data_IF_328268807276
#
_entry.id   IF_328268807276
#
_cell.length_a   1.000
_cell.length_b   1.000
_cell.length_c   1.000
_cell.angle_alpha   90.00
_cell.angle_beta   90.00
_cell.angle_gamma   90.00
#
_symmetry.space_group_name_H-M   'P 1'
#
loop_
_entity.id
_entity.type
_entity.pdbx_description
1 polymer ?
#
# COMPACT_ATOMS: atom_id res chain seq x y z
N UNK A 1 59.49 -1.72 -20.36
CA UNK A 1 58.66 -2.75 -20.43
C UNK A 1 59.23 -4.29 -20.62
N UNK A 2 58.56 -5.01 -19.94
CA UNK A 2 58.60 -6.39 -19.56
C UNK A 2 57.56 -7.45 -20.03
N UNK A 3 57.62 -8.75 -20.04
CA UNK A 3 56.68 -9.54 -20.62
C UNK A 3 55.81 -10.27 -18.70
N UNK A 4 54.87 -10.36 -19.09
CA UNK A 4 54.25 -10.75 -18.18
C UNK A 4 55.12 -12.28 -17.48
N UNK A 5 55.26 -12.38 -16.06
CA UNK A 5 55.43 -13.62 -15.78
C UNK A 5 54.11 -14.61 -15.54
N UNK A 6 54.46 -15.54 -16.64
CA UNK A 6 53.40 -16.67 -17.15
C UNK A 6 53.80 -18.29 -16.33
N UNK A 7 53.49 -18.99 -16.03
CA UNK A 7 53.64 -21.00 -16.22
C UNK A 7 53.72 -20.86 -17.70
N UNK A 8 55.02 -21.69 -17.65
CA UNK A 8 55.09 -21.96 -18.93
C UNK A 8 54.46 -23.37 -19.75
N UNK A 9 54.63 -24.04 -18.26
CA UNK A 9 53.80 -25.62 -18.89
C UNK A 9 52.16 -25.13 -19.36
N UNK A 10 51.72 -24.23 -18.85
CA UNK A 10 50.76 -24.00 -19.43
C UNK A 10 50.26 -23.14 -20.57
N UNK A 11 51.28 -22.49 -20.45
CA UNK A 11 51.63 -21.71 -22.07
C UNK A 11 52.20 -22.66 -23.51
N UNK A 12 52.82 -23.96 -23.05
CA UNK A 12 53.10 -24.87 -23.86
C UNK A 12 51.69 -25.51 -24.21
N UNK A 13 51.04 -25.64 -23.13
CA UNK A 13 49.64 -26.73 -23.08
C UNK A 13 48.46 -25.79 -24.18
N UNK A 14 48.19 -24.42 -23.92
CA UNK A 14 47.30 -22.97 -24.56
C UNK A 14 48.12 -23.64 -26.22
N UNK A 15 49.71 -23.31 -26.64
CA UNK A 15 50.10 -23.32 -27.83
C UNK A 15 49.59 -24.64 -28.81
N UNK A 16 49.65 -25.64 -27.86
CA UNK A 16 49.30 -26.88 -28.36
C UNK A 16 47.97 -27.02 -29.01
N UNK A 17 47.09 -26.61 -28.12
CA UNK A 17 45.93 -26.13 -28.23
C UNK A 17 45.52 -24.90 -29.70
N UNK A 18 46.32 -24.23 -30.58
CA UNK A 18 46.36 -23.62 -31.13
C UNK A 18 45.92 -21.90 -30.68
N UNK A 19 46.28 -21.50 -29.64
CA UNK A 19 46.16 -20.33 -28.96
C UNK A 19 47.59 -19.17 -29.46
N UNK A 20 47.38 -18.10 -30.07
CA UNK A 20 48.81 -17.30 -30.36
C UNK A 20 49.06 -16.98 -29.00
N UNK A 21 50.70 -16.86 -28.89
CA UNK A 21 51.48 -16.74 -27.89
C UNK A 21 50.73 -15.32 -26.81
N UNK A 22 50.88 -14.52 -27.42
CA UNK A 22 50.20 -13.23 -26.93
C UNK A 22 49.17 -13.38 -25.97
N UNK A 23 47.89 -14.14 -26.48
CA UNK A 23 46.55 -14.31 -26.06
C UNK A 23 46.60 -14.67 -25.03
N UNK A 24 47.43 -16.38 -24.97
CA UNK A 24 47.55 -17.18 -24.00
C UNK A 24 48.62 -16.24 -22.93
N UNK A 25 49.33 -15.94 -22.95
CA UNK A 25 50.34 -14.85 -22.30
C UNK A 25 49.34 -14.02 -21.10
N UNK A 26 48.07 -12.99 -22.36
CA UNK A 26 47.20 -12.71 -21.58
C UNK A 26 45.82 -13.20 -20.67
N UNK A 27 45.52 -14.34 -21.40
CA UNK A 27 45.10 -15.19 -20.61
C UNK A 27 45.31 -15.55 -18.97
N UNK A 28 46.48 -16.66 -19.11
CA UNK A 28 47.01 -16.80 -18.20
C UNK A 28 47.66 -15.69 -16.77
N UNK A 29 47.93 -14.41 -17.10
CA UNK A 29 48.19 -13.19 -16.24
C UNK A 29 46.74 -12.81 -15.93
N UNK A 30 45.79 -12.70 -16.64
CA UNK A 30 44.55 -12.21 -16.09
C UNK A 30 43.95 -13.11 -14.87
N UNK A 31 44.05 -14.41 -15.75
CA UNK A 31 43.23 -15.91 -14.51
C UNK A 31 44.70 -15.83 -13.07
N UNK A 32 45.81 -15.19 -13.48
CA UNK A 32 46.86 -15.67 -12.36
C UNK A 32 47.74 -16.86 -11.64
N UNK A 33 47.53 -17.30 -13.45
CA UNK A 33 48.15 -18.55 -13.76
C UNK A 33 47.43 -19.54 -12.86
N UNK A 34 46.11 -20.15 -12.51
CA UNK A 34 44.95 -20.69 -11.70
C UNK A 34 45.35 -21.81 -12.62
N UNK A 35 44.57 -22.19 -13.56
CA UNK A 35 44.83 -23.47 -14.04
C UNK A 35 44.23 -23.22 -15.72
N UNK A 36 44.66 -24.21 -16.50
CA UNK A 36 44.53 -24.19 -17.93
C UNK A 36 42.82 -23.94 -18.05
N UNK A 37 41.75 -24.59 -17.63
CA UNK A 37 40.82 -24.31 -17.89
C UNK A 37 40.13 -23.02 -17.86
N UNK A 38 40.83 -22.58 -16.28
CA UNK A 38 40.43 -20.73 -16.27
C UNK A 38 40.83 -20.21 -17.38
N UNK A 39 41.76 -20.49 -17.82
CA UNK A 39 42.82 -19.48 -18.68
C UNK A 39 41.67 -19.76 -20.71
N UNK A 40 41.57 -20.58 -20.81
CA UNK A 40 40.54 -21.07 -21.93
C UNK A 40 39.32 -20.37 -21.88
N UNK A 41 38.82 -20.61 -20.70
CA UNK A 41 37.09 -19.87 -20.34
C UNK A 41 37.60 -17.96 -20.49
N UNK A 42 38.53 -17.47 -19.91
CA UNK A 42 38.63 -16.21 -19.97
C UNK A 42 39.14 -15.80 -21.26
N UNK A 43 39.63 -16.71 -22.55
CA UNK A 43 39.96 -16.51 -24.12
C UNK A 43 38.55 -16.61 -24.59
N UNK A 44 37.73 -17.54 -24.66
CA UNK A 44 36.20 -17.07 -24.51
C UNK A 44 35.27 -16.37 -24.34
N UNK A 45 35.88 -15.73 -23.34
CA UNK A 45 34.61 -14.66 -22.38
C UNK A 45 35.28 -13.23 -23.11
N UNK A 46 36.38 -13.56 -23.38
CA UNK A 46 37.22 -12.05 -24.37
C UNK A 46 37.36 -11.83 -25.66
N UNK A 47 37.17 -13.04 -26.53
CA UNK A 47 37.26 -13.73 -27.62
C UNK A 47 36.91 -12.24 -28.92
N UNK A 48 35.90 -11.27 -28.28
CA UNK A 48 35.35 -10.29 -29.49
C UNK A 48 36.15 -9.12 -29.68
N UNK A 49 37.27 -8.83 -28.72
CA UNK A 49 38.09 -7.47 -28.06
C UNK A 49 39.09 -7.39 -29.02
N UNK A 50 38.73 -6.20 -29.86
CA UNK A 50 40.27 -6.01 -31.30
C UNK A 50 41.34 -6.10 -30.15
N UNK A 51 41.66 -5.91 -29.00
CA UNK A 51 43.02 -5.82 -28.42
C UNK A 51 43.33 -7.49 -27.89
N UNK A 52 42.16 -8.22 -27.98
CA UNK A 52 42.99 -9.85 -27.19
C UNK A 52 45.11 -10.23 -27.84
N UNK A 53 44.67 -10.20 -29.17
CA UNK A 53 46.48 -10.25 -29.39
C UNK A 53 47.13 -9.79 -29.00
N UNK A 54 47.17 -8.45 -28.48
CA UNK A 54 47.86 -7.34 -27.95
C UNK A 54 48.45 -7.79 -26.80
N UNK A 55 49.86 -8.07 -26.45
CA UNK A 55 50.65 -8.20 -25.86
C UNK A 55 50.45 -7.44 -24.13
N UNK A 56 50.19 -7.87 -23.21
CA UNK A 56 49.65 -7.22 -22.11
C UNK A 56 51.14 -6.63 -21.66
N UNK A 57 50.77 -5.21 -21.99
CA UNK A 57 51.61 -4.07 -20.91
C UNK A 57 51.55 -4.20 -19.50
N UNK A 58 52.69 -4.95 -18.66
CA UNK A 58 52.10 -4.68 -17.02
C UNK A 58 53.31 -3.96 -16.60
N UNK A 59 53.27 -2.78 -15.72
CA UNK A 59 54.12 -2.20 -15.21
C UNK A 59 54.87 -3.50 -14.50
N UNK A 60 56.58 -3.08 -14.44
CA UNK A 60 57.50 -3.95 -13.91
C UNK A 60 57.58 -3.61 -12.73
N UNK A 61 57.28 -4.21 -11.50
CA UNK A 61 57.83 -3.72 -10.20
C UNK A 61 58.91 -3.68 -10.12
N UNK A 62 60.13 -2.75 -10.38
CA UNK A 62 61.31 -2.92 -10.34
C UNK A 62 60.92 -1.95 -8.60
N UNK A 63 61.39 -2.74 -7.91
CA UNK A 63 61.67 -2.56 -6.25
C UNK A 63 62.67 -0.85 -6.61
N UNK A 64 62.04 0.16 -7.14
CA UNK A 64 63.32 1.25 -6.84
C UNK A 64 63.02 1.27 -5.13
N UNK A 65 63.94 1.74 -5.02
CA UNK A 65 64.35 1.77 -3.01
C UNK A 65 63.64 3.21 -3.10
N UNK A 66 62.62 3.28 -2.60
CA UNK A 66 61.44 4.68 -2.83
C UNK A 66 62.35 5.66 -2.49
N UNK A 67 62.81 6.65 -3.43
CA UNK A 67 62.90 7.72 -2.77
C UNK A 67 62.36 8.75 -1.57
N UNK A 68 62.78 8.43 -0.69
CA UNK A 68 62.18 9.04 0.63
C UNK A 68 61.58 9.99 0.01
N UNK A 69 60.67 10.16 0.70
CA UNK A 69 58.93 10.85 0.84
C UNK A 69 58.99 12.26 0.26
N UNK A 70 59.01 12.01 -0.83
CA UNK A 70 59.09 13.21 -2.26
C UNK A 70 58.33 14.16 -1.23
N UNK A 71 58.99 15.61 -0.82
CA UNK A 71 58.35 16.58 -0.54
C UNK A 71 57.35 16.93 -0.85
N UNK A 72 55.97 16.14 -0.24
CA UNK A 72 54.39 16.70 -0.95
C UNK A 72 54.42 18.14 -0.54
N UNK A 73 54.77 19.11 -1.47
CA UNK A 73 54.81 20.59 -1.56
C UNK A 73 53.58 20.50 -0.42
N UNK A 74 53.34 21.60 0.38
CA UNK A 74 52.38 22.19 1.12
C UNK A 74 51.28 22.53 -0.15
N UNK A 75 52.09 23.17 -1.28
CA UNK A 75 51.10 23.60 -2.50
C UNK A 75 50.23 22.53 -3.07
N UNK A 76 50.67 20.92 -3.02
CA UNK A 76 49.77 20.06 -3.30
C UNK A 76 48.59 19.67 -2.04
N UNK A 77 48.89 19.81 -1.46
CA UNK A 77 47.85 19.52 -0.53
C UNK A 77 47.11 20.41 -0.29
N UNK A 78 47.34 21.95 -0.55
CA UNK A 78 46.56 22.89 -0.35
C UNK A 78 45.53 23.42 -1.73
N UNK A 79 46.05 22.59 -2.60
CA UNK A 79 45.58 22.68 -4.02
C UNK A 79 44.33 21.28 -3.99
N UNK A 80 45.14 19.87 -3.42
CA UNK A 80 44.06 19.04 -3.21
C UNK A 80 42.50 19.58 -2.03
N UNK A 81 43.17 19.96 -1.10
CA UNK A 81 42.08 20.73 -0.35
C UNK A 81 41.08 21.69 -0.74
N UNK A 82 41.56 22.30 -1.74
CA UNK A 82 40.50 23.39 -2.61
C UNK A 82 40.06 22.88 -3.24
N UNK A 83 40.01 22.05 -4.30
CA UNK A 83 39.16 20.88 -5.23
C UNK A 83 38.24 20.42 -4.31
N UNK A 84 38.62 19.64 -2.91
CA UNK A 84 37.90 19.30 -1.87
C UNK A 84 36.49 19.85 -1.76
N UNK A 85 36.69 21.46 -1.04
CA UNK A 85 35.91 22.17 -0.87
C UNK A 85 35.39 22.88 -2.12
N UNK A 86 35.50 22.46 -3.12
CA UNK A 86 35.06 23.20 -4.78
C UNK A 86 34.05 21.87 -4.92
N UNK A 87 34.28 20.61 -4.83
CA UNK A 87 33.34 19.63 -5.20
C UNK A 87 32.04 19.80 -4.03
N UNK A 88 32.54 19.87 -2.81
CA UNK A 88 31.48 20.06 -1.68
C UNK A 88 30.32 21.49 -1.72
N UNK A 89 31.01 22.56 -2.33
CA UNK A 89 30.31 23.57 -2.61
C UNK A 89 29.52 23.83 -3.75
N UNK A 90 29.80 22.55 -4.68
CA UNK A 90 29.04 22.30 -5.54
C UNK A 90 27.62 21.82 -5.42
N UNK A 91 28.03 20.57 -4.63
CA UNK A 91 27.06 19.11 -4.55
C UNK A 91 26.17 20.04 -3.02
N UNK A 92 27.00 21.30 -2.06
CA UNK A 92 26.04 22.07 -1.10
C UNK A 92 24.72 23.05 -1.92
N UNK A 93 24.78 23.45 -2.77
CA UNK A 93 24.34 24.45 -3.70
C UNK A 93 22.96 23.58 -3.97
N UNK A 94 23.54 22.83 -4.67
CA UNK A 94 21.95 22.16 -5.46
C UNK A 94 21.06 21.47 -4.20
N UNK A 95 21.63 20.63 -3.19
CA UNK A 95 21.14 20.22 -2.02
C UNK A 95 20.58 21.77 -1.63
N UNK A 96 20.78 22.51 -1.22
CA UNK A 96 20.01 24.24 -0.52
C UNK A 96 19.03 24.38 -1.58
N UNK A 97 18.40 24.27 -2.71
CA UNK A 97 17.42 24.80 -4.11
C UNK A 97 16.87 23.59 -3.49
N UNK A 98 17.22 22.11 -3.98
CA UNK A 98 16.47 20.72 -3.25
C UNK A 98 15.65 21.16 -1.93
N UNK A 99 16.29 21.56 -0.56
CA UNK A 99 15.59 22.04 0.45
C UNK A 99 14.29 23.32 0.22
N UNK A 100 14.67 24.10 -0.52
CA UNK A 100 13.82 25.36 -0.37
C UNK A 100 12.15 24.93 -1.08
N UNK A 101 13.01 23.59 -2.23
CA UNK A 101 11.53 22.96 -2.87
C UNK A 101 10.84 22.09 -2.21
N UNK A 102 11.34 21.25 -1.31
CA UNK A 102 10.78 20.32 -0.30
C UNK A 102 10.06 21.33 0.88
N UNK A 103 10.56 22.38 1.12
CA UNK A 103 9.71 23.23 2.49
C UNK A 103 8.48 23.69 1.73
N UNK A 104 8.49 23.92 0.18
CA UNK A 104 7.39 24.66 -0.44
C UNK A 104 6.03 23.21 -0.26
N UNK A 105 6.76 22.25 -0.46
CA UNK A 105 5.80 20.74 -0.59
C UNK A 105 5.27 21.02 0.31
N UNK A 106 6.04 20.94 1.81
CA UNK A 106 6.05 20.63 3.31
C UNK A 106 4.41 21.78 3.66
N UNK A 107 5.09 22.95 3.03
CA UNK A 107 3.92 24.18 3.44
C UNK A 107 2.57 23.57 2.61
N UNK A 108 2.98 23.07 1.90
CA UNK A 108 1.47 22.46 1.00
C UNK A 108 0.70 21.99 1.80
N UNK A 109 1.45 21.04 1.93
CA UNK A 109 0.47 19.81 2.30
C UNK A 109 0.33 19.79 3.57
N UNK A 110 1.00 20.69 4.56
CA UNK A 110 0.32 21.19 5.77
C UNK A 110 -0.83 21.90 6.02
N UNK A 111 -0.62 23.03 4.77
CA UNK A 111 -1.69 23.71 4.37
C UNK A 111 -3.16 22.98 4.56
N UNK A 112 -2.80 21.96 3.53
CA UNK A 112 -3.83 20.77 3.07
C UNK A 112 -4.47 20.12 4.27
N UNK A 113 -3.15 19.65 5.27
CA UNK A 113 -3.88 18.40 5.94
C UNK A 113 -4.79 19.59 7.36
N UNK A 114 -4.08 20.82 7.43
CA UNK A 114 -4.98 21.80 8.84
C UNK A 114 -6.25 22.15 8.21
N UNK A 115 -6.54 22.21 7.07
CA UNK A 115 -7.86 22.16 6.28
C UNK A 115 -8.79 21.39 6.86
N UNK A 116 -8.01 19.76 6.39
CA UNK A 116 -8.85 18.68 6.29
C UNK A 116 -9.28 18.09 7.99
N UNK A 117 -8.29 18.62 8.72
CA UNK A 117 -8.46 18.61 10.63
C UNK A 117 -9.56 19.53 10.63
N UNK A 118 -9.73 20.84 10.03
CA UNK A 118 -10.75 22.03 10.31
C UNK A 118 -11.64 21.15 9.92
N UNK A 119 -12.24 21.06 8.81
CA UNK A 119 -13.34 20.21 8.51
C UNK A 119 -14.18 18.92 9.14
N UNK A 120 -13.25 18.18 9.86
CA UNK A 120 -13.53 17.15 10.21
C UNK A 120 -13.61 17.56 11.90
N UNK A 121 -12.99 18.43 12.46
CA UNK A 121 -13.54 19.13 13.60
C UNK A 121 -14.58 19.81 13.77
N UNK A 122 -15.11 20.43 12.63
CA UNK A 122 -16.60 21.54 12.61
C UNK A 122 -17.62 19.78 12.04
N UNK A 123 -17.31 18.89 11.11
CA UNK A 123 -18.86 17.80 11.46
C UNK A 123 -18.69 17.37 12.51
N UNK A 124 -17.33 17.29 13.63
CA UNK A 124 -17.68 16.21 15.03
C UNK A 124 -18.61 17.57 15.74
N UNK A 125 -18.38 18.93 15.50
CA UNK A 125 -19.19 19.64 16.62
C UNK A 125 -20.76 19.80 15.89
N UNK A 126 -20.88 19.73 14.98
CA UNK A 126 -22.01 19.37 14.39
C UNK A 126 -23.00 18.04 14.72
N UNK A 127 -21.78 17.05 14.78
CA UNK A 127 -22.44 15.51 14.95
C UNK A 127 -23.74 15.62 16.36
N UNK A 128 -22.32 16.42 17.11
CA UNK A 128 -22.38 16.76 18.76
C UNK A 128 -23.56 17.38 19.09
N UNK A 129 -23.56 18.33 18.61
CA UNK A 129 -24.75 19.32 18.58
C UNK A 129 -26.19 18.64 18.36
N UNK A 130 -26.05 17.80 17.59
CA UNK A 130 -27.13 16.72 16.73
C UNK A 130 -27.79 15.82 17.86
N UNK A 131 -26.69 15.61 18.14
CA UNK A 131 -26.94 14.33 19.49
C UNK A 131 -27.71 14.44 20.81
N UNK A 132 -26.77 16.07 21.59
CA UNK A 132 -27.03 16.72 22.35
C UNK A 132 -28.88 17.12 21.95
N UNK A 133 -28.83 17.37 20.98
CA UNK A 133 -30.58 18.29 21.08
C UNK A 133 -31.21 17.33 21.01
N UNK A 134 -31.11 15.89 20.46
CA UNK A 134 -31.72 14.93 20.21
C UNK A 134 -31.96 14.05 21.75
N UNK A 135 -30.87 14.06 22.40
CA UNK A 135 -30.90 13.68 23.97
C UNK A 135 -31.81 14.41 24.75
N UNK A 136 -31.18 15.89 24.77
CA UNK A 136 -33.05 17.15 25.43
C UNK A 136 -34.09 16.18 24.81
N UNK A 137 -34.42 16.35 23.47
CA UNK A 137 -36.08 15.97 23.57
C UNK A 137 -36.38 14.52 23.79
N UNK A 138 -35.36 13.64 24.12
CA UNK A 138 -35.71 12.75 24.36
C UNK A 138 -35.69 12.97 26.22
N UNK A 139 -34.82 13.41 26.85
CA UNK A 139 -35.18 13.72 28.40
C UNK A 139 -36.96 14.51 28.59
N UNK A 140 -36.80 15.34 27.54
CA UNK A 140 -38.19 16.33 27.39
C UNK A 140 -39.01 15.28 27.57
N UNK A 141 -39.17 13.90 26.70
CA UNK A 141 -40.42 13.50 26.45
C UNK A 141 -40.32 12.03 26.90
N UNK A 142 -39.66 11.60 27.89
CA UNK A 142 -39.90 10.82 29.13
C UNK A 142 -40.00 11.61 30.10
N UNK A 143 -40.15 12.90 30.62
CA UNK A 143 -40.82 13.46 31.45
C UNK A 143 -41.99 13.39 31.38
N UNK A 144 -42.32 13.77 30.06
CA UNK A 144 -43.93 13.84 29.80
C UNK A 144 -44.67 12.13 29.85
N UNK A 145 -43.96 11.58 29.43
CA UNK A 145 -44.27 10.09 30.12
C UNK A 145 -44.25 9.89 31.63
N UNK A 146 -43.56 10.30 32.44
CA UNK A 146 -43.58 9.87 33.17
C UNK A 146 -44.88 10.32 34.27
N UNK A 147 -45.31 12.04 33.89
CA UNK A 147 -45.93 12.35 34.12
C UNK A 147 -47.28 11.98 34.10
N UNK A 148 -47.34 11.43 32.58
CA UNK A 148 -48.43 11.16 32.59
C UNK A 148 -48.93 9.71 33.37
N UNK A 149 -47.80 8.69 33.32
CA UNK A 149 -48.19 7.64 34.26
C UNK A 149 -48.02 8.22 35.97
N UNK A 150 -47.90 9.11 36.22
CA UNK A 150 -48.13 9.53 37.85
C UNK A 150 -49.49 10.02 37.51
N UNK A 151 -50.14 11.03 36.80
CA UNK A 151 -51.53 11.30 36.63
C UNK A 151 -52.58 9.99 36.15
N UNK A 152 -52.09 9.02 35.12
CA UNK A 152 -52.84 7.58 35.56
C UNK A 152 -52.85 7.05 36.93
N UNK A 153 -51.95 6.87 37.45
CA UNK A 153 -51.98 6.10 38.93
C UNK A 153 -52.81 7.07 39.75
N UNK A 154 -52.70 8.17 39.75
CA UNK A 154 -53.18 9.59 40.54
C UNK A 154 -54.86 8.86 40.42
N UNK A 155 -55.77 9.22 38.81
CA UNK A 155 -56.58 9.01 38.64
C UNK A 155 -57.23 7.48 39.17
N UNK A 156 -56.31 6.41 38.99
CA UNK A 156 -56.81 5.48 39.46
C UNK A 156 -56.85 5.64 41.24
N UNK A 157 -55.88 5.89 42.11
CA UNK A 157 -55.78 5.84 43.31
C UNK A 157 -57.07 6.61 43.63
N UNK A 158 -57.14 7.68 42.57
CA UNK A 158 -58.98 8.56 43.34
C UNK A 158 -59.97 8.31 43.17
N UNK A 159 -59.68 6.94 41.87
CA UNK A 159 -61.18 6.15 41.49
C UNK A 159 -61.25 5.16 42.24
N UNK A 160 -60.66 4.99 43.29
CA UNK A 160 -60.66 3.82 44.08
C UNK A 160 -60.93 2.48 43.30
N UNK A 161 -59.76 2.15 41.88
CA UNK A 161 -60.12 0.86 40.93
C UNK A 161 -59.07 0.24 42.00
N UNK A 162 -58.96 -1.34 42.24
CA UNK A 162 -57.48 -1.97 42.56
C UNK A 162 -56.66 -1.99 41.59
N UNK A 163 -55.20 -2.17 41.64
CA UNK A 163 -54.19 -2.48 40.90
C UNK A 163 -54.76 -3.42 39.47
N UNK A 164 -54.77 -2.53 38.50
CA UNK A 164 -54.73 -3.72 37.16
C UNK A 164 -53.37 -4.60 37.63
N UNK A 165 -53.61 -5.39 37.71
CA UNK A 165 -52.48 -6.53 37.12
C UNK A 165 -52.81 -6.67 35.50
N UNK A 166 -52.62 -5.69 34.57
CA UNK A 166 -52.83 -5.80 33.13
C UNK A 166 -51.64 -7.05 32.84
N UNK A 167 -51.07 -7.82 33.95
CA UNK A 167 -50.46 -9.16 32.67
C UNK A 167 -51.80 -10.69 32.39
N UNK A 168 -53.23 -10.09 33.18
CA UNK A 168 -54.29 -10.57 33.73
C UNK A 168 -55.12 -10.95 32.54
N UNK A 169 -55.58 -9.75 31.48
CA UNK A 169 -56.61 -9.33 31.30
C UNK A 169 -56.65 -9.65 29.44
N UNK A 170 -55.45 -10.00 29.37
CA UNK A 170 -55.22 -10.13 27.68
C UNK A 170 -55.33 -11.51 26.84
N UNK A 171 -55.88 -12.60 27.07
CA UNK A 171 -55.58 -13.57 26.24
C UNK A 171 -56.72 -13.12 25.41
N UNK A 172 -58.17 -12.53 25.85
CA UNK A 172 -59.39 -12.79 25.03
C UNK A 172 -59.57 -12.05 23.67
N UNK A 173 -58.72 -10.99 23.26
CA UNK A 173 -58.71 -10.30 21.99
C UNK A 173 -57.92 -10.90 20.99
N UNK A 174 -57.23 -12.18 20.90
CA UNK A 174 -57.19 -13.02 20.18
C UNK A 174 -58.43 -13.81 19.47
N UNK A 175 -59.48 -13.98 19.89
CA UNK A 175 -61.11 -14.70 19.86
C UNK A 175 -61.78 -14.53 18.50
N UNK A 176 -61.14 -13.30 18.04
CA UNK A 176 -62.06 -12.96 16.47
C UNK A 176 -61.02 -12.68 14.82
N UNK A 177 -60.69 -13.70 14.83
CA UNK A 177 -60.57 -14.40 13.29
C UNK A 177 -60.00 -16.01 13.04
N UNK A 178 -61.01 -16.90 13.57
CA UNK A 178 -61.28 -17.89 12.77
C UNK A 178 -61.89 -17.86 11.08
N UNK A 179 -61.70 -17.58 10.23
CA UNK A 179 -61.72 -17.80 8.88
C UNK A 179 -61.08 -17.12 7.84
N UNK A 180 -59.82 -17.62 7.46
CA UNK A 180 -59.63 -17.82 6.30
C UNK A 180 -58.33 -18.40 5.58
N UNK A 181 -58.28 -19.95 5.14
CA UNK A 181 -57.33 -20.81 4.44
C UNK A 181 -56.21 -20.82 5.18
N UNK A 182 -55.53 -21.69 5.41
CA UNK A 182 -54.04 -21.69 5.61
C UNK A 182 -53.38 -21.38 4.04
N UNK A 183 -52.85 -19.94 3.93
CA UNK A 183 -51.63 -19.81 3.17
C UNK A 183 -50.29 -19.77 3.86
N UNK A 184 -49.37 -20.69 2.38
CA UNK A 184 -48.11 -21.25 3.19
C UNK A 184 -47.00 -20.20 3.65
N UNK A 185 -46.82 -21.15 4.89
CA UNK A 185 -45.75 -21.04 5.22
C UNK A 185 -44.87 -19.52 5.30
N UNK A 186 -44.93 -18.39 5.72
CA UNK A 186 -43.76 -17.51 4.74
C UNK A 186 -42.19 -17.87 5.07
N UNK A 187 -42.27 -17.76 3.57
CA UNK A 187 -40.44 -18.36 3.41
C UNK A 187 -39.98 -17.17 4.22
N UNK A 188 -38.57 -17.70 5.21
CA UNK A 188 -37.89 -16.51 5.75
C UNK A 188 -37.32 -16.42 4.75
N UNK A 189 -37.10 -14.69 4.85
CA UNK A 189 -36.51 -14.00 4.03
C UNK A 189 -35.09 -14.58 4.51
N UNK A 190 -34.09 -14.74 3.71
CA UNK A 190 -32.69 -14.76 3.78
C UNK A 190 -32.30 -13.40 4.43
N UNK A 191 -31.29 -13.27 5.62
CA UNK A 191 -30.35 -12.28 6.13
C UNK A 191 -29.36 -11.96 5.36
N UNK A 192 -29.84 -11.46 3.87
CA UNK A 192 -28.61 -10.89 2.97
C UNK A 192 -29.01 -9.24 3.00
N UNK A 193 -30.06 -8.66 3.43
CA UNK A 193 -29.98 -7.36 3.11
C UNK A 193 -29.84 -6.30 4.31
N UNK A 194 -29.11 -5.33 4.12
CA UNK A 194 -28.68 -4.63 4.89
C UNK A 194 -29.22 -3.36 5.37
N UNK A 195 -29.57 -2.58 4.32
CA UNK A 195 -30.21 -1.38 3.77
C UNK A 195 -31.50 -1.63 3.64
N UNK A 196 -32.86 -0.59 3.93
CA UNK A 196 -33.95 -0.34 3.42
C UNK A 196 -34.04 -0.35 2.21
N UNK A 197 -33.39 0.03 1.16
CA UNK A 197 -32.84 0.62 -0.12
C UNK A 197 -32.76 -0.96 -0.97
N UNK A 198 -31.83 -1.65 -0.41
CA UNK A 198 -31.72 -3.35 -1.11
C UNK A 198 -32.78 -3.83 -0.90
N UNK A 199 -34.53 -3.55 -0.17
CA UNK A 199 -35.26 -4.43 -0.30
C UNK A 199 -36.10 -4.34 -0.95
N UNK A 200 -36.34 -2.61 -0.80
CA UNK A 200 -37.19 -2.04 -1.88
C UNK A 200 -36.78 -2.46 -3.59
N UNK A 201 -35.34 -2.27 -3.64
CA UNK A 201 -34.81 -2.81 -5.12
C UNK A 201 -35.44 -4.71 -4.53
N UNK A 202 -35.33 -5.54 -4.22
CA UNK A 202 -35.28 -6.35 -4.44
C UNK A 202 -37.02 -6.94 -4.37
N UNK A 203 -37.80 -6.13 -3.56
CA UNK A 203 -39.58 -5.83 -4.13
C UNK A 203 -39.60 -5.86 -5.42
N UNK A 204 -39.22 -4.74 -5.74
CA UNK A 204 -39.24 -3.99 -7.48
C UNK A 204 -38.81 -5.07 -8.49
N UNK A 205 -37.68 -5.92 -8.33
CA UNK A 205 -37.14 -6.56 -8.94
C UNK A 205 -38.23 -7.66 -9.21
N UNK A 206 -38.84 -8.23 -8.00
CA UNK A 206 -39.97 -9.50 -7.66
C UNK A 206 -40.81 -9.05 -8.60
N UNK A 207 -41.87 -7.78 -8.50
CA UNK A 207 -42.76 -7.48 -8.81
C UNK A 207 -42.60 -7.39 -10.40
N UNK A 208 -41.56 -7.26 -10.98
CA UNK A 208 -41.65 -7.19 -12.43
C UNK A 208 -41.45 -8.67 -13.35
N UNK A 209 -40.45 -9.04 -12.30
CA UNK A 209 -40.68 -10.69 -12.69
C UNK A 209 -42.02 -11.59 -12.85
N UNK A 210 -42.81 -11.00 -11.64
CA UNK A 210 -44.60 -11.83 -11.80
C UNK A 210 -44.95 -11.14 -13.23
N UNK A 211 -45.11 -10.01 -13.55
CA UNK A 211 -45.26 -9.32 -14.46
C UNK A 211 -45.18 -9.65 -15.66
N UNK A 212 -43.63 -10.17 -15.87
CA UNK A 212 -43.62 -10.68 -17.24
C UNK A 212 -43.29 -11.95 -17.69
N UNK A 213 -43.94 -12.60 -16.07
CA UNK A 213 -44.70 -13.95 -16.43
C UNK A 213 -46.07 -14.10 -17.20
N UNK A 214 -47.07 -12.56 -16.19
CA UNK A 214 -48.00 -12.47 -16.41
C UNK A 214 -48.34 -11.78 -17.96
N UNK A 215 -47.71 -11.49 -18.43
CA UNK A 215 -47.40 -10.92 -20.00
C UNK A 215 -46.96 -12.25 -21.02
N UNK A 216 -46.02 -13.24 -20.50
CA UNK A 216 -45.96 -14.37 -21.31
C UNK A 216 -47.28 -15.08 -21.56
N UNK A 217 -48.22 -15.08 -20.09
CA UNK A 217 -49.25 -16.28 -20.16
C UNK A 217 -50.26 -15.49 -21.01
N UNK A 218 -50.26 -14.26 -20.61
CA UNK A 218 -51.14 -13.55 -22.11
C UNK A 218 -51.18 -13.56 -23.31
N UNK A 219 -50.15 -13.65 -24.05
CA UNK A 219 -49.87 -13.61 -25.28
C UNK A 219 -50.31 -15.83 -25.71
N UNK A 220 -50.29 -15.91 -25.08
CA UNK A 220 -50.35 -18.09 -25.15
C UNK A 220 -52.14 -18.10 -25.50
N UNK A 221 -52.59 -17.32 -24.54
CA UNK A 221 -54.09 -17.47 -25.22
C UNK A 221 -55.01 -16.09 -26.09
N UNK A 222 -54.26 -15.63 -27.35
CA UNK A 222 -55.21 -15.42 -27.71
C UNK A 222 -55.40 -16.60 -29.60
N UNK A 223 -56.67 -16.90 -29.65
CA UNK A 223 -57.01 -18.01 -30.74
C UNK A 223 -56.93 -17.87 -32.26
#
# INVERSE_FOLDING_TARGET
MAIPEVDMKLLEELQAMGFPLNRATRALHFCGNSSLVDAINWVIDHETDADIDEMPLIPVNIEVQAPGPFFMTEQLKLKAHELRNRAQGRTGIGEKQSEREKERIKRSKELLEAKRIAEENERKRFIALKEAEKAEEKRAREKIRQKLQQDKLERRSKLELPPDDLASVYPAISMIQKQKDPLPKAVQLPKKFTTKAELMSECLRSLRRKNKISDSTRFAKRP
#
